data_IF_401027513919
#
_entry.id   IF_401027513919
#
_cell.length_a   1.000
_cell.length_b   1.000
_cell.length_c   1.000
_cell.angle_alpha   90.00
_cell.angle_beta   90.00
_cell.angle_gamma   90.00
#
_symmetry.space_group_name_H-M   'P 1'
#
loop_
_entity.id
_entity.type
_entity.pdbx_description
1 polymer ?
#
# COMPACT_ATOMS: atom_id res chain seq x y z
N UNK A 1 7.01 5.65 -16.36
CA UNK A 1 5.20 5.56 -16.63
C UNK A 1 4.86 6.83 -15.69
N UNK A 2 4.34 7.36 -15.69
CA UNK A 2 3.78 8.11 -14.73
C UNK A 2 1.89 8.09 -14.74
N UNK A 3 1.22 7.19 -13.50
CA UNK A 3 0.08 7.56 -13.46
C UNK A 3 -0.75 6.88 -12.22
N UNK A 4 -2.00 6.65 -12.48
CA UNK A 4 -3.10 5.96 -11.62
C UNK A 4 -3.13 4.35 -12.32
N UNK A 5 -3.01 3.67 -11.68
CA UNK A 5 -3.74 2.24 -11.96
C UNK A 5 -4.23 1.24 -11.24
N UNK A 6 -4.72 -0.03 -11.54
CA UNK A 6 -4.91 -0.93 -10.96
C UNK A 6 -4.02 -2.07 -11.41
N UNK A 7 -3.56 -2.86 -10.13
CA UNK A 7 -2.45 -4.50 -10.65
C UNK A 7 -3.38 -5.43 -9.81
N UNK A 8 -3.64 -6.11 -10.46
CA UNK A 8 -4.29 -7.59 -9.93
C UNK A 8 -2.70 -8.42 -9.91
N UNK A 9 -2.85 -9.40 -8.97
CA UNK A 9 -1.93 -9.95 -8.91
C UNK A 9 -2.80 -11.60 -8.93
N UNK A 10 -1.48 -13.09 -9.40
CA UNK A 10 -2.47 -14.10 -9.43
C UNK A 10 -2.57 -14.51 -8.15
N UNK A 11 -1.72 -14.11 -6.63
CA UNK A 11 -2.20 -14.60 -5.59
C UNK A 11 -3.27 -13.66 -4.89
N UNK A 12 -4.18 -13.11 -5.58
CA UNK A 12 -5.30 -12.29 -4.88
C UNK A 12 -5.12 -10.90 -4.88
N UNK A 13 -3.76 -10.42 -4.35
CA UNK A 13 -3.56 -9.36 -3.92
C UNK A 13 -4.40 -8.10 -5.03
N UNK A 14 -4.29 -7.38 -5.12
CA UNK A 14 -5.14 -5.91 -5.51
C UNK A 14 -4.46 -4.63 -5.06
N UNK A 15 -3.68 -3.61 -5.88
CA UNK A 15 -3.57 -2.51 -5.76
C UNK A 15 -3.97 -1.29 -6.58
N UNK A 16 -4.81 -0.28 -5.85
CA UNK A 16 -5.04 0.91 -6.93
C UNK A 16 -4.18 1.79 -6.14
N UNK A 17 -3.36 2.82 -7.30
CA UNK A 17 -2.68 3.57 -6.40
C UNK A 17 -2.10 4.63 -7.71
N UNK A 18 -0.84 5.55 -7.29
CA UNK A 18 -0.03 6.05 -8.14
C UNK A 18 1.17 5.21 -8.44
N UNK A 19 1.59 5.82 -9.64
CA UNK A 19 2.69 4.62 -10.58
C UNK A 19 3.74 5.47 -10.85
N UNK A 20 4.85 5.63 -10.60
CA UNK A 20 6.25 5.99 -10.87
C UNK A 20 7.44 5.04 -11.58
N UNK A 21 8.06 5.24 -12.78
CA UNK A 21 8.71 4.02 -13.00
C UNK A 21 8.47 2.87 -13.00
N UNK A 22 7.31 1.94 -13.47
CA UNK A 22 6.82 1.02 -13.36
C UNK A 22 6.88 0.32 -11.57
N UNK A 23 7.38 1.39 -10.72
CA UNK A 23 7.11 1.02 -9.28
C UNK A 23 5.75 2.04 -8.44
N UNK A 24 5.11 1.04 -7.82
CA UNK A 24 4.54 2.22 -6.85
C UNK A 24 5.04 3.18 -6.12
N UNK A 25 4.64 4.37 -6.14
CA UNK A 25 5.41 5.49 -5.56
C UNK A 25 3.99 6.26 -5.59
N UNK A 26 3.71 7.04 -4.21
CA UNK A 26 3.03 8.47 -4.24
C UNK A 26 1.86 7.45 -3.57
N UNK A 27 0.43 7.92 -3.45
CA UNK A 27 -0.50 7.40 -2.69
C UNK A 27 -0.87 6.30 -3.33
N UNK A 28 -1.42 5.07 -2.15
CA UNK A 28 -2.22 3.96 -3.14
C UNK A 28 -2.88 3.24 -2.04
N UNK A 29 -3.58 2.17 -2.29
CA UNK A 29 -4.17 0.95 -1.60
C UNK A 29 -3.69 -0.40 -2.10
N UNK A 30 -3.42 -1.34 -1.23
CA UNK A 30 -3.06 -2.75 -1.18
C UNK A 30 -3.85 -3.27 -0.47
N UNK A 31 -5.01 -4.11 -1.19
CA UNK A 31 -6.04 -5.26 -0.66
C UNK A 31 -5.43 -6.71 -0.42
N UNK A 32 -5.36 -7.27 0.33
CA UNK A 32 -4.22 -8.40 0.73
C UNK A 32 -5.73 -9.76 0.77
N UNK A 33 -5.34 -10.86 -0.21
CA UNK A 33 -6.82 -11.89 -0.19
C UNK A 33 -6.96 -11.88 1.68
N UNK A 34 -6.25 -11.87 2.49
CA UNK A 34 -6.65 -12.23 3.52
C UNK A 34 -7.52 -11.41 4.45
N UNK A 35 -7.79 -10.13 3.32
CA UNK A 35 -8.78 -8.92 4.23
C UNK A 35 -7.78 -7.81 4.71
N UNK A 36 -6.96 -8.16 4.97
CA UNK A 36 -5.95 -6.70 5.25
C UNK A 36 -5.80 -5.70 4.34
N UNK A 37 -5.22 -4.30 4.60
CA UNK A 37 -5.36 -3.65 3.73
C UNK A 37 -4.31 -2.27 4.27
N UNK A 38 -3.66 -2.15 3.23
CA UNK A 38 -2.87 -0.83 3.81
C UNK A 38 -3.51 0.50 2.90
N UNK A 39 -3.45 1.94 3.34
CA UNK A 39 -3.83 2.97 2.29
C UNK A 39 -2.46 3.51 3.15
N UNK A 40 -2.30 4.37 1.79
CA UNK A 40 -0.94 5.36 2.60
C UNK A 40 -0.25 5.68 1.28
N UNK A 41 1.11 6.63 1.73
CA UNK A 41 1.92 6.19 0.76
C UNK A 41 3.10 5.03 0.42
N UNK A 42 3.51 5.59 -0.56
CA UNK A 42 3.89 4.22 -1.42
C UNK A 42 5.98 4.87 -1.59
N UNK A 43 6.75 3.88 -1.82
CA UNK A 43 8.02 4.65 -2.09
C UNK A 43 8.79 3.55 -2.68
N UNK A 44 9.32 3.26 -4.19
CA UNK A 44 10.05 2.03 -4.49
C UNK A 44 9.43 0.61 -3.98
N UNK A 45 7.97 0.49 -4.41
CA UNK A 45 6.91 -0.55 -3.61
C UNK A 45 7.24 -1.01 -2.76
N UNK A 46 7.18 0.07 -1.23
CA UNK A 46 7.65 -0.47 0.01
C UNK A 46 6.46 1.05 0.16
N UNK A 47 5.73 0.30 1.45
CA UNK A 47 5.05 1.11 2.47
C UNK A 47 5.52 2.44 2.77
N UNK A 48 5.88 3.78 2.85
CA UNK A 48 6.53 4.82 3.37
C UNK A 48 5.71 6.42 3.24
N UNK A 49 6.28 6.48 4.50
CA UNK A 49 5.80 8.18 5.06
C UNK A 49 4.23 7.13 5.79
N UNK A 50 3.36 8.83 5.66
CA UNK A 50 1.83 8.27 6.63
C UNK A 50 0.92 7.42 5.99
N UNK A 51 0.82 6.39 6.57
CA UNK A 51 -0.46 5.10 5.71
C UNK A 51 -0.91 4.41 7.38
N UNK A 52 -2.39 4.34 6.57
CA UNK A 52 -3.06 3.27 7.53
C UNK A 52 -3.20 2.07 7.24
N UNK A 53 -2.83 1.16 7.74
CA UNK A 53 -2.80 -0.64 7.74
C UNK A 53 -4.36 -0.99 8.50
N UNK A 54 -5.17 -1.45 7.81
CA UNK A 54 -6.24 -2.26 8.65
C UNK A 54 -6.05 -3.71 7.99
N UNK A 55 -6.46 -4.60 9.90
CA UNK A 55 -6.13 -5.72 10.01
C UNK A 55 -7.86 -6.32 9.75
N UNK A 56 -8.06 -7.73 9.01
CA UNK A 56 -8.99 -8.39 8.19
C UNK A 56 -10.28 -8.55 9.80
N UNK A 57 -9.30 -8.43 11.07
CA UNK A 57 -9.92 -8.95 12.61
C UNK A 57 -10.64 -7.49 12.98
N UNK A 58 -10.26 -6.33 12.43
CA UNK A 58 -11.19 -4.78 12.46
C UNK A 58 -10.06 -4.14 13.04
N UNK A 59 -9.31 -4.69 13.51
CA UNK A 59 -8.07 -3.07 13.81
C UNK A 59 -7.32 -2.42 13.09
N UNK A 60 -7.20 -1.35 13.11
CA UNK A 60 -5.99 -0.82 12.86
C UNK A 60 -5.05 -0.02 13.22
N UNK A 61 -3.64 0.23 12.43
CA UNK A 61 -2.87 1.16 12.90
C UNK A 61 -2.68 2.61 11.59
N UNK A 62 -2.49 3.59 12.76
CA UNK A 62 -2.48 4.99 11.95
C UNK A 62 -1.22 5.36 12.00
N UNK A 63 -0.40 6.10 11.42
CA UNK A 63 1.47 6.22 11.39
C UNK A 63 2.17 6.13 10.51
N UNK A 64 3.57 6.28 10.76
CA UNK A 64 4.39 6.82 9.68
C UNK A 64 4.91 5.09 9.60
N UNK A 65 5.39 5.08 8.19
CA UNK A 65 5.77 4.12 7.48
C UNK A 65 7.27 4.24 7.01
N UNK A 66 8.06 3.42 7.50
CA UNK A 66 9.69 3.62 6.77
C UNK A 66 10.16 2.23 6.40
N UNK A 67 10.12 1.93 4.69
CA UNK A 67 10.30 1.03 4.27
C UNK A 67 9.71 -0.81 4.33
N UNK A 68 8.42 -0.67 4.72
CA UNK A 68 7.32 -1.13 5.34
C UNK A 68 7.39 -1.91 6.37
N UNK A 69 8.25 -1.13 7.24
CA UNK A 69 7.97 -1.24 8.70
C UNK A 69 6.75 -0.17 9.04
N UNK A 70 6.71 -0.10 10.68
CA UNK A 70 5.76 0.73 11.06
C UNK A 70 7.28 1.84 11.96
N UNK A 71 7.30 2.93 11.50
CA UNK A 71 8.13 4.09 12.33
C UNK A 71 7.13 5.09 12.75
N UNK A 72 7.62 4.73 13.99
CA UNK A 72 6.66 5.58 15.32
C UNK A 72 7.52 5.90 16.77
#
# INVERSE_FOLDING_TARGET
>A
MHGHGTLYWASGDKYVGEWADYVRNGQGVHTYPSGDRYEGSWKSHKRHGHGTYYWADGRKYVGEWADDLRSG
#
